data_IF_977987168819
#
_entry.id   IF_977987168819
#
_cell.length_a   1.000
_cell.length_b   1.000
_cell.length_c   1.000
_cell.angle_alpha   90.00
_cell.angle_beta   90.00
_cell.angle_gamma   90.00
#
_symmetry.space_group_name_H-M   'P 1'
#
loop_
_entity.id
_entity.type
_entity.pdbx_description
1 polymer ?
#
# COMPACT_ATOMS: atom_id res chain seq x y z
N UNK A 1 -11.64 18.34 11.77
CA UNK A 1 -11.36 18.88 10.66
C UNK A 1 -12.35 17.52 10.35
N UNK A 2 -13.19 18.45 9.12
CA UNK A 2 -14.08 17.30 8.65
C UNK A 2 -13.41 17.19 6.93
N UNK A 3 -13.31 15.77 6.94
CA UNK A 3 -12.53 15.17 6.19
C UNK A 3 -13.69 14.00 5.12
N UNK A 4 -13.31 14.20 3.79
CA UNK A 4 -14.16 13.49 3.06
C UNK A 4 -12.66 12.26 2.32
N UNK A 5 -13.00 11.16 2.96
CA UNK A 5 -12.15 10.00 1.86
C UNK A 5 -12.53 9.34 1.11
N UNK A 6 -12.20 9.70 -0.25
CA UNK A 6 -12.76 9.39 -1.34
C UNK A 6 -12.22 7.79 -1.95
N UNK A 7 -12.38 6.49 -1.84
CA UNK A 7 -12.15 5.47 -2.07
C UNK A 7 -12.66 5.02 -3.65
N UNK A 8 -11.28 4.30 -4.35
CA UNK A 8 -11.83 3.30 -5.38
C UNK A 8 -13.21 2.88 -4.61
N UNK A 9 -13.73 2.27 -6.21
CA UNK A 9 -14.67 0.93 -5.97
C UNK A 9 -14.78 -0.03 -6.48
N UNK A 10 -13.26 -0.45 -6.63
CA UNK A 10 -12.78 -1.98 -7.12
C UNK A 10 -13.29 -2.56 -6.30
N UNK A 11 -12.33 -2.75 -4.72
CA UNK A 11 -12.48 -3.08 -3.78
C UNK A 11 -13.45 -2.93 -2.55
N UNK A 12 -14.33 -3.88 -2.06
CA UNK A 12 -14.89 -3.21 -0.41
C UNK A 12 -13.73 -2.70 0.23
N UNK A 13 -14.44 -1.71 1.68
CA UNK A 13 -13.59 -0.75 2.11
C UNK A 13 -13.61 -1.30 3.73
N UNK A 14 -13.32 -2.15 4.23
CA UNK A 14 -11.57 -2.80 4.14
C UNK A 14 -12.07 -3.72 2.54
N UNK A 15 -11.20 -4.17 2.05
CA UNK A 15 -11.58 -5.57 1.08
C UNK A 15 -11.57 -6.96 1.10
N UNK A 16 -12.56 -7.55 0.71
CA UNK A 16 -12.14 -9.01 1.23
C UNK A 16 -11.78 -9.77 0.91
N UNK A 17 -11.10 -9.92 -0.08
CA UNK A 17 -9.66 -10.43 -0.67
C UNK A 17 -8.39 -9.66 -0.95
N UNK A 18 -7.31 -9.37 -2.00
CA UNK A 18 -6.77 -9.05 -1.80
C UNK A 18 -7.00 -7.42 -2.47
N UNK A 19 -6.60 -6.70 -2.28
CA UNK A 19 -6.68 -4.99 -2.33
C UNK A 19 -5.53 -4.31 -1.30
N UNK A 20 -4.70 -3.63 -2.17
CA UNK A 20 -3.76 -2.55 -1.52
C UNK A 20 -4.07 -1.09 -1.22
N UNK A 21 -5.01 -0.80 -1.81
CA UNK A 21 -5.55 0.70 -1.75
C UNK A 21 -6.84 0.92 -1.19
N UNK A 22 -7.42 0.17 -1.18
CA UNK A 22 -8.98 0.18 0.02
C UNK A 22 -9.02 -0.60 1.24
N UNK A 23 -7.66 -1.38 0.96
CA UNK A 23 -7.04 -1.92 2.63
C UNK A 23 -6.49 -0.34 3.10
N UNK A 24 -5.38 0.67 3.08
CA UNK A 24 -4.64 1.17 2.67
C UNK A 24 -6.02 2.58 3.60
N UNK A 25 -7.07 2.95 2.00
CA UNK A 25 -8.32 3.74 3.06
C UNK A 25 -9.18 3.61 4.10
N UNK A 26 -9.14 2.05 3.98
CA UNK A 26 -10.05 1.56 5.36
C UNK A 26 -9.14 2.04 6.85
N UNK A 27 -7.67 1.24 6.95
CA UNK A 27 -6.83 2.07 7.88
C UNK A 27 -6.68 3.54 8.16
N UNK A 28 -6.47 4.11 7.10
CA UNK A 28 -6.20 5.64 7.61
C UNK A 28 -7.83 6.44 7.69
N UNK A 29 -8.66 6.49 7.09
CA UNK A 29 -10.58 6.46 7.62
C UNK A 29 -10.16 6.31 8.79
N UNK A 30 -10.07 4.87 9.07
CA UNK A 30 -10.70 4.66 10.76
C UNK A 30 -9.30 5.60 11.57
N UNK A 31 -8.31 5.42 11.68
CA UNK A 31 -7.01 6.05 12.19
C UNK A 31 -7.73 7.86 12.28
N UNK A 32 -7.88 8.15 11.38
CA UNK A 32 -8.66 9.75 11.02
C UNK A 32 -9.70 9.57 12.39
N UNK A 33 -10.18 9.01 12.05
CA UNK A 33 -11.34 8.98 13.52
C UNK A 33 -11.42 8.91 14.97
N UNK A 34 -10.31 7.69 14.83
CA UNK A 34 -9.36 7.96 16.60
C UNK A 34 -8.88 8.92 16.65
N UNK A 35 -8.38 9.74 15.52
CA UNK A 35 -7.76 10.80 16.16
C UNK A 35 -8.65 12.48 16.41
N UNK A 36 -10.00 11.55 16.50
CA UNK A 36 -10.89 12.95 16.47
C UNK A 36 -11.60 13.81 15.20
N UNK A 37 -11.20 13.40 14.21
CA UNK A 37 -11.66 13.82 13.10
C UNK A 37 -13.13 13.76 12.74
N UNK A 38 -14.14 14.30 11.94
CA UNK A 38 -15.39 14.24 11.37
C UNK A 38 -14.68 13.35 9.87
N UNK A 39 -14.88 12.17 10.16
CA UNK A 39 -14.48 11.50 8.76
C UNK A 39 -15.73 11.51 8.58
N UNK A 40 -16.06 11.65 6.94
CA UNK A 40 -16.54 10.67 5.77
C UNK A 40 -15.77 9.67 4.86
N UNK A 41 -16.44 8.85 4.73
CA UNK A 41 -16.09 7.62 3.69
C UNK A 41 -17.11 7.68 2.23
N UNK A 42 -16.61 7.78 0.66
CA UNK A 42 -17.44 7.70 0.16
C UNK A 42 -16.80 6.42 -0.49
N UNK A 43 -17.72 5.25 -0.59
CA UNK A 43 -17.22 3.78 -0.82
C UNK A 43 -18.64 2.70 -1.23
N UNK A 44 -18.13 1.69 -1.44
CA UNK A 44 -19.36 1.16 -2.07
C UNK A 44 -20.00 0.43 -0.56
N UNK A 45 -21.16 -0.26 -0.50
CA UNK A 45 -22.01 -0.11 0.76
C UNK A 45 -21.67 -0.91 1.34
N UNK A 46 -20.91 -1.94 0.84
CA UNK A 46 -20.33 -3.32 2.27
C UNK A 46 -19.20 -2.38 2.87
N UNK A 47 -18.75 -0.91 2.60
CA UNK A 47 -17.68 -0.65 3.44
C UNK A 47 -17.99 -0.63 5.17
N UNK A 48 -17.05 -1.14 5.76
CA UNK A 48 -17.26 -1.39 7.15
C UNK A 48 -15.84 -0.34 7.54
N UNK A 49 -16.64 0.87 8.07
CA UNK A 49 -16.03 1.84 8.99
C UNK A 49 -16.28 2.29 10.12
N UNK A 50 -15.59 2.84 10.60
CA UNK A 50 -16.06 4.07 11.97
C UNK A 50 -16.36 5.06 11.48
N UNK A 51 -16.19 5.56 10.40
CA UNK A 51 -16.31 7.10 9.35
C UNK A 51 -17.94 6.63 9.38
N UNK A 52 -18.81 8.42 9.00
CA UNK A 52 -19.94 8.44 8.09
C UNK A 52 -19.54 7.62 7.08
N UNK A 53 -20.30 6.63 6.53
CA UNK A 53 -20.60 5.84 5.42
C UNK A 53 -21.24 6.91 4.29
N UNK A 54 -20.83 7.39 2.96
CA UNK A 54 -21.98 7.47 2.23
C UNK A 54 -21.73 6.60 0.98
N UNK A 55 -23.00 5.66 0.69
CA UNK A 55 -23.20 4.60 -0.05
C UNK A 55 -23.01 5.38 -1.53
N UNK A 56 -21.67 5.27 -2.23
CA UNK A 56 -22.16 5.38 -3.78
C UNK A 56 -22.15 4.73 -4.77
N UNK A 57 -22.41 3.09 -4.52
CA UNK A 57 -22.86 1.92 -5.09
C UNK A 57 -22.90 0.78 -4.18
N UNK A 58 -23.61 -0.18 -4.53
CA UNK A 58 -24.39 -0.81 -3.81
C UNK A 58 -23.34 -1.76 -3.55
N UNK A 59 -22.39 -2.08 -4.44
CA UNK A 59 -21.43 -3.32 -3.91
C UNK A 59 -19.94 -2.93 -4.91
N UNK A 60 -18.82 -3.94 -4.52
CA UNK A 60 -17.10 -3.57 -5.09
C UNK A 60 -17.52 -4.02 -6.33
N UNK A 61 -17.10 -3.04 -7.56
CA UNK A 61 -16.74 -3.74 -8.79
C UNK A 61 -16.32 -5.01 -9.24
N UNK A 62 -15.39 -5.88 -8.85
CA UNK A 62 -14.72 -6.96 -8.42
C UNK A 62 -15.62 -8.09 -8.07
N UNK A 63 -16.70 -7.96 -6.60
CA UNK A 63 -17.49 -8.57 -6.18
C UNK A 63 -19.10 -8.33 -6.72
N UNK A 64 -19.12 -7.83 -7.47
CA UNK A 64 -20.01 -7.68 -8.30
C UNK A 64 -20.50 -8.81 -9.21
N UNK A 65 -21.79 -9.93 -9.31
CA UNK A 65 -21.82 -10.97 -9.98
C UNK A 65 -22.49 -10.01 -11.59
N UNK A 66 -22.86 -8.91 -11.49
CA UNK A 66 -23.34 -8.38 -12.90
C UNK A 66 -21.94 -8.63 -13.95
N UNK A 67 -22.63 -8.92 -15.05
CA UNK A 67 -21.47 -9.41 -16.10
C UNK A 67 -20.75 -8.12 -17.18
N UNK A 68 -21.99 -7.15 -16.78
CA UNK A 68 -21.43 -5.66 -17.40
C UNK A 68 -21.97 -4.66 -16.76
N UNK A 69 -20.17 -4.13 -16.48
CA UNK A 69 -20.24 -3.26 -15.46
C UNK A 69 -19.42 -1.90 -16.13
N UNK A 70 -19.90 -0.35 -15.79
CA UNK A 70 -18.54 0.30 -16.19
C UNK A 70 -18.12 0.86 -14.67
N UNK A 71 -16.52 0.69 -14.73
CA UNK A 71 -15.89 1.32 -13.22
C UNK A 71 -15.84 2.83 -13.92
N UNK A 72 -15.57 3.09 -15.14
CA UNK A 72 -16.11 4.80 -15.52
C UNK A 72 -17.58 5.52 -14.96
N UNK A 73 -18.35 4.41 -15.11
CA UNK A 73 -19.43 5.54 -14.94
C UNK A 73 -19.47 5.34 -13.15
N UNK A 74 -19.24 4.14 -12.88
CA UNK A 74 -19.44 4.21 -11.67
C UNK A 74 -18.74 5.19 -10.51
N UNK A 75 -17.33 5.42 -11.08
CA UNK A 75 -16.55 6.60 -10.30
C UNK A 75 -17.54 8.18 -10.37
N UNK A 76 -17.16 7.99 -12.14
CA UNK A 76 -18.00 9.64 -12.11
C UNK A 76 -18.98 9.74 -11.32
N UNK A 77 -20.40 8.33 -11.42
CA UNK A 77 -21.62 9.44 -10.66
C UNK A 77 -20.80 9.02 -8.69
N UNK A 78 -20.11 8.40 -8.19
CA UNK A 78 -19.16 8.66 -6.77
C UNK A 78 -18.72 10.17 -7.19
N UNK A 79 -17.80 10.67 -7.65
CA UNK A 79 -17.44 11.63 -7.91
C UNK A 79 -18.78 12.95 -8.37
N UNK A 80 -19.19 13.09 -8.76
CA UNK A 80 -20.70 13.71 -9.00
C UNK A 80 -21.48 13.89 -7.37
N UNK A 81 -21.28 13.05 -7.00
CA UNK A 81 -21.74 13.01 -5.24
C UNK A 81 -21.19 13.56 -4.45
N UNK A 82 -20.02 13.57 -4.33
CA UNK A 82 -18.23 13.87 -4.04
C UNK A 82 -18.71 15.54 -4.19
N UNK A 83 -18.75 15.75 -5.30
CA UNK A 83 -18.76 17.10 -6.18
C UNK A 83 -20.12 18.18 -5.41
N UNK A 84 -21.18 17.64 -4.90
CA UNK A 84 -22.49 18.47 -4.33
C UNK A 84 -21.91 18.74 -3.12
N UNK A 85 -21.32 17.78 -2.45
CA UNK A 85 -21.35 18.00 -1.61
C UNK A 85 -19.94 18.32 -0.52
N UNK A 86 -19.11 18.92 -1.71
CA UNK A 86 -17.91 19.46 -1.53
C UNK A 86 -17.60 21.18 -0.54
N UNK A 87 -18.60 21.20 -0.20
CA UNK A 87 -18.85 22.30 0.51
C UNK A 87 -18.70 21.59 2.31
N UNK A 88 -19.51 20.49 2.34
CA UNK A 88 -19.46 20.09 3.94
C UNK A 88 -18.17 19.12 4.68
N UNK A 89 -16.78 20.10 3.32
CA UNK A 89 -15.75 19.04 3.96
C UNK A 89 -14.77 20.31 4.08
N UNK A 90 -13.88 20.12 4.95
CA UNK A 90 -12.48 21.46 5.11
C UNK A 90 -11.00 20.22 3.99
N UNK A 91 -11.12 19.30 3.81
CA UNK A 91 -10.58 18.51 2.92
C UNK A 91 -10.98 17.55 2.30
N UNK A 92 -10.59 16.92 1.36
CA UNK A 92 -10.92 16.13 0.28
C UNK A 92 -9.89 15.32 -0.13
N UNK A 93 -10.14 14.07 0.02
CA UNK A 93 -8.79 13.09 -0.01
C UNK A 93 -9.32 12.07 -1.00
N UNK A 94 -8.98 11.95 -1.96
CA UNK A 94 -8.54 10.90 -3.24
C UNK A 94 -7.95 10.09 -3.28
N UNK A 95 -8.41 8.76 -3.42
CA UNK A 95 -7.36 7.86 -4.25
C UNK A 95 -7.56 7.35 -5.33
N UNK A 96 -8.60 7.85 -6.11
CA UNK A 96 -8.64 7.72 -7.48
C UNK A 96 -8.17 8.17 -8.76
N UNK A 97 -6.66 8.34 -8.55
CA UNK A 97 -5.66 9.12 -9.46
C UNK A 97 -6.06 10.33 -9.85
N UNK A 98 -5.73 10.33 -10.79
CA UNK A 98 -6.25 11.83 -11.66
C UNK A 98 -7.97 12.15 -11.45
N UNK A 99 -9.04 11.15 -11.95
CA UNK A 99 -9.99 11.25 -12.35
C UNK A 99 -10.75 12.40 -11.98
N UNK A 100 -10.76 12.63 -10.78
CA UNK A 100 -11.33 14.21 -10.61
C UNK A 100 -10.89 15.50 -10.71
N UNK A 101 -9.53 15.72 -11.50
CA UNK A 101 -8.76 16.54 -11.72
C UNK A 101 -10.15 17.33 -12.40
N UNK A 102 -10.50 17.24 -13.59
CA UNK A 102 -11.66 18.13 -14.31
C UNK A 102 -12.82 18.58 -13.74
N UNK A 103 -12.89 17.80 -12.46
CA UNK A 103 -14.52 18.22 -11.98
C UNK A 103 -13.88 18.91 -10.50
N UNK A 104 -12.73 19.46 -10.03
CA UNK A 104 -12.63 20.00 -8.72
C UNK A 104 -11.63 20.67 -9.17
N UNK A 105 -11.23 21.73 -10.37
CA UNK A 105 -10.61 22.37 -10.55
C UNK A 105 -10.73 23.66 -9.86
N UNK A 106 -12.32 23.95 -9.65
CA UNK A 106 -12.50 25.38 -8.95
C UNK A 106 -12.02 25.45 -7.62
N UNK A 107 -11.61 23.89 -6.80
CA UNK A 107 -11.70 23.63 -5.38
C UNK A 107 -10.40 22.94 -5.48
N UNK A 108 -9.38 22.86 -6.33
CA UNK A 108 -8.55 22.06 -5.99
C UNK A 108 -7.43 22.38 -5.18
N UNK A 109 -6.94 23.48 -4.28
CA UNK A 109 -6.65 23.61 -3.02
C UNK A 109 -6.96 22.66 -1.97
N UNK A 110 -8.29 22.43 -1.89
CA UNK A 110 -9.39 21.95 -0.71
C UNK A 110 -8.80 20.40 -0.97
N UNK A 111 -7.88 19.55 -2.23
CA UNK A 111 -8.09 18.28 -2.39
C UNK A 111 -7.06 17.90 -1.75
N UNK A 112 -6.72 16.87 -1.96
CA UNK A 112 -5.19 15.82 -1.73
C UNK A 112 -5.37 14.73 -2.40
N UNK A 113 -4.46 14.24 -2.96
CA UNK A 113 -4.18 12.87 -3.29
C UNK A 113 -3.67 11.94 -3.48
N UNK A 114 -3.84 10.96 -2.39
CA UNK A 114 -2.81 9.92 -2.83
C UNK A 114 -2.76 8.90 -3.86
N UNK A 115 -1.35 8.98 -4.25
CA UNK A 115 -1.21 7.89 -5.86
C UNK A 115 -0.60 6.76 -5.01
N UNK A 116 -1.76 5.49 -5.44
CA UNK A 116 -0.44 3.64 -5.13
C UNK A 116 0.06 3.63 -5.96
N UNK A 117 -0.38 3.82 -7.55
CA UNK A 117 -0.13 2.93 -8.55
C UNK A 117 1.34 3.65 -9.29
N UNK A 118 1.74 2.60 -10.74
CA UNK A 118 2.91 2.93 -11.35
C UNK A 118 2.69 4.36 -11.57
N UNK A 119 3.88 4.93 -11.73
CA UNK A 119 3.78 6.43 -12.36
C UNK A 119 4.69 6.96 -13.30
N UNK A 120 5.20 5.52 -13.95
CA UNK A 120 5.95 5.42 -15.18
C UNK A 120 5.15 5.38 -16.37
N UNK A 121 4.34 4.98 -16.66
CA UNK A 121 3.21 5.00 -17.89
C UNK A 121 3.11 5.93 -18.85
N UNK A 122 3.07 5.82 -19.82
CA UNK A 122 3.43 6.93 -20.96
C UNK A 122 2.62 7.73 -20.99
N UNK A 123 1.33 7.98 -21.02
CA UNK A 123 0.50 8.87 -21.03
C UNK A 123 0.47 9.90 -19.53
N UNK A 124 0.75 10.14 -18.08
CA UNK A 124 0.50 10.21 -17.10
C UNK A 124 1.24 11.20 -17.00
N UNK A 125 2.64 11.55 -17.48
CA UNK A 125 3.46 12.82 -17.86
C UNK A 125 2.31 13.88 -18.15
N UNK A 126 2.20 13.74 -19.40
CA UNK A 126 0.94 14.63 -20.04
C UNK A 126 -0.31 14.95 -19.35
N UNK A 127 -0.78 13.83 -18.47
CA UNK A 127 -1.67 14.15 -17.91
C UNK A 127 -1.49 15.01 -16.57
N UNK A 128 -0.41 15.15 -15.89
CA UNK A 128 -0.49 15.41 -14.79
C UNK A 128 0.20 16.95 -15.15
N UNK A 129 0.84 17.42 -16.35
CA UNK A 129 1.48 18.57 -16.65
C UNK A 129 -0.12 19.53 -17.29
N UNK A 130 -1.42 19.09 -17.10
CA UNK A 130 -2.41 19.79 -17.57
C UNK A 130 -3.00 20.49 -16.02
N UNK A 131 -2.99 19.43 -15.14
CA UNK A 131 -3.66 19.95 -13.38
C UNK A 131 -1.80 20.14 -13.01
N UNK A 132 -1.29 20.76 -12.64
CA UNK A 132 0.49 20.95 -12.34
C UNK A 132 0.07 21.53 -10.64
N UNK A 133 -1.42 22.26 -10.34
CA UNK A 133 -1.79 22.74 -9.34
C UNK A 133 -2.37 21.79 -8.37
N UNK A 134 -2.99 20.52 -8.33
CA UNK A 134 -3.56 19.66 -7.99
C UNK A 134 -2.58 19.31 -7.21
N UNK A 135 -2.53 18.94 -5.36
CA UNK A 135 -1.88 18.58 -4.09
C UNK A 135 -2.03 17.35 -4.59
N UNK A 136 -0.49 16.21 -4.57
CA UNK A 136 -0.56 15.18 -4.57
C UNK A 136 0.79 14.33 -3.14
N UNK A 137 0.04 13.75 -2.84
CA UNK A 137 0.66 12.42 -2.12
C UNK A 137 1.23 11.39 -2.64
N UNK A 138 3.08 10.94 -2.07
CA UNK A 138 3.27 9.72 -2.91
C UNK A 138 3.27 8.88 -1.49
N UNK A 139 3.47 7.47 -1.52
CA UNK A 139 3.42 6.53 -0.80
C UNK A 139 4.99 5.97 -0.35
N UNK A 140 5.65 6.68 -1.30
CA UNK A 140 7.61 6.88 -1.42
C UNK A 140 7.80 7.96 -2.03
N UNK A 141 9.09 8.21 -1.64
CA UNK A 141 10.10 9.26 -2.36
C UNK A 141 10.59 9.11 -3.91
N UNK A 142 10.79 7.69 -3.94
CA UNK A 142 10.84 6.87 -4.84
C UNK A 142 10.04 7.13 -6.24
N UNK A 143 8.84 6.72 -5.70
CA UNK A 143 7.69 6.58 -6.58
C UNK A 143 7.27 8.30 -7.20
N UNK A 144 7.76 8.96 -6.64
CA UNK A 144 7.62 10.06 -7.60
C UNK A 144 8.51 10.67 -8.86
N UNK A 145 9.74 9.70 -8.39
CA UNK A 145 10.53 9.98 -9.50
C UNK A 145 10.32 10.20 -11.03
N UNK A 146 9.04 9.67 -11.82
CA UNK A 146 8.82 9.59 -13.35
C UNK A 146 7.71 10.64 -13.36
N UNK A 147 7.37 11.82 -12.11
CA UNK A 147 6.19 13.10 -12.10
C UNK A 147 7.20 13.36 -11.28
N UNK A 148 8.52 14.06 -11.14
CA UNK A 148 9.01 14.87 -10.36
C UNK A 148 8.34 16.51 -9.97
N UNK A 149 7.71 16.98 -11.63
CA UNK A 149 7.67 17.98 -11.64
C UNK A 149 6.09 18.27 -11.19
N UNK A 150 4.99 17.42 -10.45
CA UNK A 150 4.09 17.00 -9.83
C UNK A 150 4.07 18.27 -8.48
N UNK A 151 2.85 18.66 -8.28
CA UNK A 151 2.62 19.61 -7.09
C UNK A 151 2.70 18.37 -5.95
N UNK A 152 3.63 17.60 -5.75
CA UNK A 152 4.22 17.21 -4.31
C UNK A 152 3.73 17.45 -3.25
N UNK A 153 2.95 17.39 -2.22
CA UNK A 153 2.95 18.09 -0.92
C UNK A 153 3.61 17.23 0.22
N UNK A 154 3.91 15.70 0.06
CA UNK A 154 4.67 15.28 0.72
C UNK A 154 4.93 13.44 0.45
N UNK A 155 5.51 13.02 1.17
CA UNK A 155 5.51 11.46 1.47
C UNK A 155 4.59 11.13 2.73
N UNK A 156 3.63 10.21 2.57
CA UNK A 156 2.89 9.45 4.19
C UNK A 156 3.31 7.63 2.86
N UNK A 157 4.28 7.50 4.20
CA UNK A 157 3.72 6.13 4.13
C UNK A 157 3.00 5.76 4.46
N UNK A 158 2.65 4.48 3.89
CA UNK A 158 1.69 3.56 4.38
C UNK A 158 1.59 2.83 5.76
N UNK A 159 0.43 2.49 6.41
CA UNK A 159 0.11 2.36 7.96
C UNK A 159 -0.53 1.10 8.16
N UNK A 160 -0.25 0.31 9.31
CA UNK A 160 -1.58 -0.68 9.43
C UNK A 160 -1.60 -0.67 11.09
N UNK A 161 -2.94 -1.03 11.46
CA UNK A 161 -3.47 -1.23 12.56
C UNK A 161 -1.97 -1.84 13.91
N UNK A 162 -1.88 -1.53 14.41
CA UNK A 162 -0.78 -1.94 15.81
C UNK A 162 -1.50 -3.53 15.96
N UNK A 163 -2.53 -3.84 16.43
CA UNK A 163 -2.91 -4.82 16.56
C UNK A 163 -3.52 -6.14 15.42
N UNK A 164 -3.12 -5.57 14.00
CA UNK A 164 -3.45 -6.69 13.17
C UNK A 164 -2.74 -7.81 12.96
N UNK A 165 -1.30 -7.60 13.14
CA UNK A 165 -0.69 -8.51 13.67
C UNK A 165 0.15 -8.97 14.62
N UNK A 166 0.12 -10.29 15.14
CA UNK A 166 0.58 -10.58 16.35
C UNK A 166 2.12 -10.77 16.46
N UNK A 167 2.95 -9.85 16.89
CA UNK A 167 4.09 -10.01 17.36
C UNK A 167 4.66 -11.36 17.51
N UNK A 168 5.74 -12.12 17.25
CA UNK A 168 6.28 -12.96 17.36
C UNK A 168 8.15 -12.65 17.59
N UNK A 169 8.31 -13.20 19.38
CA UNK A 169 9.79 -13.04 19.49
C UNK A 169 10.82 -14.27 19.06
N UNK A 170 10.35 -15.21 18.60
CA UNK A 170 10.80 -16.56 18.63
C UNK A 170 11.54 -16.83 16.62
N UNK A 171 10.53 -16.10 16.35
CA UNK A 171 11.36 -16.13 14.47
C UNK A 171 10.81 -17.67 14.01
N UNK A 172 11.44 -18.52 13.35
CA UNK A 172 11.82 -19.49 12.71
C UNK A 172 12.72 -20.15 12.46
N UNK A 173 12.51 -21.26 11.24
CA UNK A 173 13.47 -21.79 10.27
C UNK A 173 12.96 -21.91 8.81
N UNK A 174 12.21 -21.35 8.63
CA UNK A 174 11.85 -20.93 7.15
C UNK A 174 11.62 -19.66 7.04
N UNK A 175 12.10 -19.74 5.31
CA UNK A 175 11.99 -18.36 4.95
C UNK A 175 11.00 -18.27 3.86
N UNK A 176 10.31 -16.75 4.30
CA UNK A 176 8.66 -16.62 3.75
C UNK A 176 9.30 -15.89 2.53
N UNK A 177 8.27 -16.26 1.67
CA UNK A 177 7.40 -15.49 0.36
C UNK A 177 6.17 -15.31 0.44
N UNK A 178 5.73 -13.47 0.05
CA UNK A 178 4.21 -13.52 0.74
C UNK A 178 3.88 -12.53 -0.41
N UNK A 179 2.94 -12.90 -1.01
CA UNK A 179 2.48 -12.02 -2.75
C UNK A 179 1.49 -12.30 -3.54
N UNK A 180 1.99 -12.27 -4.82
CA UNK A 180 0.84 -12.49 -6.01
C UNK A 180 2.38 -13.38 -6.62
N UNK A 181 2.19 -14.26 -7.36
CA UNK A 181 3.02 -15.14 -8.49
C UNK A 181 2.72 -14.39 -9.86
N UNK A 182 3.89 -13.92 -10.25
CA UNK A 182 4.23 -12.85 -11.30
C UNK A 182 5.54 -12.40 -11.63
N UNK A 183 5.89 -11.78 -12.56
CA UNK A 183 7.87 -12.40 -13.32
C UNK A 183 7.94 -11.04 -12.41
N UNK A 184 7.38 -9.86 -12.30
CA UNK A 184 8.17 -8.79 -11.65
C UNK A 184 8.28 -9.06 -10.03
N UNK A 185 7.80 -10.10 -9.28
CA UNK A 185 7.57 -10.47 -7.84
C UNK A 185 8.91 -11.32 -7.58
N UNK A 186 9.40 -12.30 -8.60
CA UNK A 186 10.68 -12.75 -9.03
C UNK A 186 10.34 -13.95 -7.65
N UNK A 187 9.32 -14.75 -7.66
CA UNK A 187 9.19 -16.04 -6.68
C UNK A 187 10.00 -17.13 -7.01
N UNK A 188 10.90 -17.35 -8.44
CA UNK A 188 12.27 -18.36 -9.19
C UNK A 188 13.01 -17.93 -8.29
N UNK A 189 13.61 -16.44 -8.10
CA UNK A 189 14.77 -15.76 -7.04
C UNK A 189 14.45 -16.26 -5.83
N UNK A 190 13.59 -16.14 -4.74
CA UNK A 190 13.70 -16.48 -3.62
C UNK A 190 13.45 -17.98 -3.45
N UNK A 191 12.90 -19.04 -4.71
CA UNK A 191 13.61 -20.33 -4.50
C UNK A 191 14.90 -20.78 -4.61
N UNK A 192 15.57 -19.90 -5.61
CA UNK A 192 16.64 -19.87 -6.06
C UNK A 192 17.58 -19.71 -4.44
N UNK A 193 17.14 -18.58 -3.93
CA UNK A 193 18.17 -17.96 -2.28
C UNK A 193 18.05 -19.18 -1.29
N UNK A 194 16.89 -19.67 -1.27
CA UNK A 194 16.74 -20.83 -0.08
C UNK A 194 17.54 -21.86 -0.61
N UNK A 195 17.27 -22.61 -1.43
CA UNK A 195 18.70 -23.37 -2.10
C UNK A 195 19.77 -23.50 -2.20
N UNK A 196 20.32 -21.82 -2.43
CA UNK A 196 22.00 -21.75 -1.52
C UNK A 196 21.77 -22.20 -0.76
N UNK A 197 21.11 -21.47 0.47
CA UNK A 197 21.10 -20.90 2.02
C UNK A 197 20.72 -22.75 2.57
N UNK A 198 20.19 -23.80 1.58
CA UNK A 198 19.93 -25.04 2.23
C UNK A 198 18.60 -24.90 3.57
N UNK A 199 17.34 -23.87 3.12
CA UNK A 199 16.79 -23.53 4.23
C UNK A 199 15.44 -23.35 3.88
N UNK A 200 14.55 -24.29 4.37
CA UNK A 200 13.00 -24.34 4.00
C UNK A 200 12.46 -22.76 3.24
N UNK A 201 11.33 -23.08 2.54
CA UNK A 201 10.92 -21.71 1.83
C UNK A 201 9.23 -21.61 2.30
N UNK A 202 8.57 -21.30 2.29
CA UNK A 202 6.99 -21.45 2.01
C UNK A 202 6.81 -20.09 1.43
N UNK A 203 5.90 -20.28 0.85
CA UNK A 203 5.39 -19.49 -0.67
C UNK A 203 4.02 -19.55 -0.36
N UNK A 204 3.47 -18.29 0.02
CA UNK A 204 2.47 -18.01 0.33
C UNK A 204 1.70 -17.08 -0.74
N UNK A 205 1.61 -17.70 -2.13
CA UNK A 205 0.74 -16.16 -3.02
C UNK A 205 0.08 -17.16 -3.84
N UNK A 206 -1.01 -16.12 -4.47
CA UNK A 206 -1.71 -15.90 -5.36
C UNK A 206 -1.50 -16.13 -6.49
N UNK A 207 -1.97 -16.71 -7.68
CA UNK A 207 -1.81 -16.96 -9.13
C UNK A 207 -2.96 -16.19 -9.76
N UNK A 208 -3.03 -15.36 -10.24
CA UNK A 208 -4.01 -14.51 -10.95
C UNK A 208 -4.37 -15.15 -12.28
N UNK A 209 -5.46 -15.05 -13.22
CA UNK A 209 -5.56 -15.82 -14.19
C UNK A 209 -4.82 -14.78 -15.50
N UNK A 210 -4.56 -13.77 -15.04
CA UNK A 210 -3.00 -13.43 -16.06
C UNK A 210 -1.98 -14.13 -15.91
N UNK A 211 -1.48 -14.49 -14.83
CA UNK A 211 0.01 -15.02 -14.39
C UNK A 211 0.13 -16.72 -14.51
N UNK A 212 -1.37 -17.05 -14.89
CA UNK A 212 -1.09 -18.75 -15.46
C UNK A 212 -0.54 -19.25 -15.84
N UNK A 213 -0.13 -18.97 -17.11
CA UNK A 213 1.19 -19.48 -17.93
C UNK A 213 2.56 -19.05 -17.49
N UNK A 214 2.74 -18.41 -16.86
CA UNK A 214 3.73 -17.88 -15.98
C UNK A 214 4.31 -19.00 -15.07
N UNK A 215 2.94 -19.17 -13.73
CA UNK A 215 3.20 -19.84 -13.24
C UNK A 215 3.16 -21.79 -13.56
N UNK A 216 2.80 -22.32 -14.12
CA UNK A 216 3.17 -23.26 -14.73
C UNK A 216 4.29 -23.88 -15.81
N UNK A 217 5.05 -22.71 -16.63
CA UNK A 217 6.02 -22.99 -17.28
C UNK A 217 7.02 -22.35 -16.66
N UNK A 218 7.32 -21.58 -15.63
CA UNK A 218 8.53 -20.98 -15.02
C UNK A 218 8.48 -21.48 -13.55
N UNK A 219 7.27 -21.48 -12.62
CA UNK A 219 7.43 -21.74 -11.41
C UNK A 219 7.21 -22.90 -10.77
N UNK A 220 5.86 -23.86 -10.79
CA UNK A 220 5.21 -25.13 -11.06
C UNK A 220 6.96 -25.99 -10.63
N UNK A 221 7.60 -26.03 -12.15
CA UNK A 221 8.54 -26.91 -11.95
C UNK A 221 9.61 -26.85 -11.40
N UNK A 222 9.83 -25.80 -10.57
CA UNK A 222 10.57 -25.30 -9.44
C UNK A 222 9.68 -25.70 -7.84
N UNK A 223 8.63 -26.61 -8.07
CA UNK A 223 7.87 -26.38 -6.73
C UNK A 223 8.28 -28.03 -6.12
N UNK A 224 8.86 -28.65 -7.05
CA UNK A 224 9.19 -29.75 -6.82
C UNK A 224 10.64 -30.22 -5.96
N UNK A 225 10.71 -29.18 -4.65
CA UNK A 225 12.27 -29.22 -4.26
C UNK A 225 11.11 -29.63 -2.72
N UNK A 226 12.29 -30.36 -2.05
CA UNK A 226 12.26 -30.77 -0.53
C UNK A 226 12.22 -29.60 0.39
N UNK A 227 13.02 -28.69 -0.05
CA UNK A 227 12.82 -27.33 0.71
C UNK A 227 11.41 -26.52 0.60
N UNK A 228 10.81 -26.42 -0.37
CA UNK A 228 10.06 -25.73 -0.79
C UNK A 228 8.83 -26.16 -0.89
N UNK A 229 7.85 -25.46 -0.03
CA UNK A 229 6.74 -25.41 0.65
C UNK A 229 5.74 -24.47 -0.57
N UNK A 230 4.75 -24.77 -1.32
CA UNK A 230 3.65 -23.79 -2.24
C UNK A 230 2.38 -23.71 -1.40
N UNK A 231 2.10 -23.23 -0.26
CA UNK A 231 0.66 -22.58 0.72
C UNK A 231 -0.36 -22.21 -0.36
N UNK A 232 -0.28 -22.00 -1.17
CA UNK A 232 -1.44 -20.97 -1.84
C UNK A 232 -1.77 -19.56 -1.09
N UNK A 233 -3.15 -19.23 -1.38
CA UNK A 233 -3.01 -17.84 -0.42
C UNK A 233 -3.83 -17.96 0.66
N UNK A 234 -3.25 -16.85 1.47
CA UNK A 234 -3.36 -17.22 2.69
C UNK A 234 -4.22 -15.56 3.32
N UNK A 235 -4.67 -15.58 4.17
CA UNK A 235 -5.85 -14.63 5.03
C UNK A 235 -5.02 -13.77 6.28
N UNK A 236 -5.28 -12.58 6.29
CA UNK A 236 -5.01 -12.26 7.28
C UNK A 236 -4.54 -12.49 8.45
N UNK A 237 -5.63 -13.46 8.84
CA UNK A 237 -5.34 -14.23 10.22
C UNK A 237 -3.89 -15.15 10.12
N UNK A 238 -4.26 -15.67 8.96
CA UNK A 238 -2.85 -16.99 8.93
C UNK A 238 -1.57 -16.05 9.03
N UNK A 239 -1.33 -14.91 8.71
CA UNK A 239 -0.33 -13.96 8.03
C UNK A 239 0.02 -13.80 9.28
N UNK A 240 0.06 -13.58 10.61
CA UNK A 240 0.44 -13.81 11.70
C UNK A 240 1.40 -14.25 11.92
N UNK A 241 0.77 -15.88 11.82
CA UNK A 241 1.84 -17.05 12.06
C UNK A 241 2.81 -17.46 11.09
N UNK A 242 2.33 -17.15 9.72
CA UNK A 242 3.07 -17.34 8.64
C UNK A 242 4.22 -16.38 8.75
N UNK A 243 4.15 -15.15 8.59
CA UNK A 243 5.61 -14.20 9.18
C UNK A 243 6.13 -14.34 10.54
N UNK A 244 5.53 -14.29 11.14
CA UNK A 244 6.00 -14.90 12.44
C UNK A 244 6.61 -15.71 13.33
N UNK A 245 6.35 -16.82 12.52
CA UNK A 245 7.34 -18.47 12.19
C UNK A 245 8.33 -17.87 11.31
N UNK A 246 8.14 -16.99 10.40
CA UNK A 246 9.66 -17.01 9.24
C UNK A 246 10.80 -16.18 10.16
N UNK A 247 12.01 -17.04 9.88
CA UNK A 247 13.54 -16.73 9.62
C UNK A 247 13.76 -15.18 9.07
N UNK A 248 13.14 -14.79 8.00
CA UNK A 248 13.15 -13.81 7.41
C UNK A 248 12.25 -13.83 6.12
N UNK A 249 11.62 -12.40 6.03
CA UNK A 249 10.79 -12.44 4.58
C UNK A 249 11.59 -12.24 3.47
N UNK A 250 11.41 -13.62 2.36
CA UNK A 250 12.51 -12.84 1.13
C UNK A 250 11.31 -11.65 0.59
N UNK A 251 12.41 -10.23 -0.01
CA UNK A 251 11.56 -9.74 -1.16
C UNK A 251 12.35 -9.32 -2.25
N UNK A 252 12.51 -10.60 -3.00
CA UNK A 252 13.51 -10.68 -4.23
C UNK A 252 12.71 -9.10 -5.49
N UNK A 253 12.01 -8.48 -5.30
CA UNK A 253 11.33 -7.39 -6.27
C UNK A 253 12.55 -7.02 -7.34
N UNK A 254 12.01 -7.00 -8.27
CA UNK A 254 13.12 -6.56 -9.46
C UNK A 254 12.44 -5.10 -10.32
N UNK A 255 10.85 -5.02 -9.58
CA UNK A 255 10.39 -4.00 -10.34
C UNK A 255 10.32 -2.79 -8.79
N UNK A 256 10.18 -1.75 -9.94
CA UNK A 256 10.19 0.00 -8.78
C UNK A 256 8.71 -0.28 -7.87
N UNK A 257 9.03 -1.16 -7.05
CA UNK A 257 7.58 -1.16 -6.08
C UNK A 257 7.42 0.32 -5.27
N UNK A 258 6.09 0.37 -5.42
CA UNK A 258 5.53 2.01 -4.91
C UNK A 258 5.74 1.86 -3.53
N UNK A 259 5.82 0.86 -2.58
CA UNK A 259 5.76 0.70 -1.01
C UNK A 259 6.21 -0.61 -0.56
N UNK A 260 5.21 -1.46 -1.32
CA UNK A 260 5.43 -3.33 -0.64
C UNK A 260 5.17 -3.35 0.59
N UNK A 261 3.88 -3.20 1.20
CA UNK A 261 2.88 -3.39 2.05
C UNK A 261 3.69 -4.77 2.80
N UNK A 262 3.53 -6.13 2.23
CA UNK A 262 4.51 -7.53 2.44
C UNK A 262 5.54 -7.31 3.76
N UNK A 263 6.24 -6.30 3.45
CA UNK A 263 7.71 -5.91 4.16
C UNK A 263 7.25 -5.38 6.19
N UNK A 264 6.14 -4.54 5.30
CA UNK A 264 5.83 -3.67 7.03
C UNK A 264 4.76 -4.87 7.67
N UNK A 265 3.99 -5.65 6.74
CA UNK A 265 3.43 -6.81 7.49
C UNK A 265 4.32 -7.84 8.32
N UNK A 266 5.66 -8.15 7.58
CA UNK A 266 6.97 -8.66 8.15
C UNK A 266 6.92 -7.85 9.55
N UNK A 267 7.64 -6.87 9.78
CA UNK A 267 7.92 -5.80 10.51
C UNK A 267 7.40 -5.69 11.45
N UNK A 268 6.15 -5.95 11.28
CA UNK A 268 4.61 -5.95 12.87
C UNK A 268 4.69 -7.09 12.94
N UNK A 269 4.85 -8.62 12.38
CA UNK A 269 5.52 -9.75 13.29
C UNK A 269 6.99 -9.78 13.89
N UNK A 270 8.13 -8.78 13.85
CA UNK A 270 8.78 -8.91 14.10
C UNK A 270 9.79 -9.30 13.05
N UNK A 271 9.81 -9.90 11.71
CA UNK A 271 10.32 -10.69 10.94
C UNK A 271 11.39 -9.67 10.09
N UNK A 272 12.59 -9.53 10.25
CA UNK A 272 13.43 -9.34 9.34
C UNK A 272 13.21 -8.93 7.62
N UNK A 273 13.42 -8.59 7.04
CA UNK A 273 13.36 -8.51 5.48
C UNK A 273 14.53 -8.60 4.47
N UNK A 274 14.61 -9.19 4.10
CA UNK A 274 15.74 -9.34 2.65
C UNK A 274 15.78 -8.89 1.57
N UNK A 275 15.63 -7.71 1.09
CA UNK A 275 14.97 -7.07 0.06
C UNK A 275 15.97 -6.64 -1.33
N UNK A 276 15.46 -6.99 -2.21
CA UNK A 276 16.31 -6.53 -3.64
C UNK A 276 16.61 -4.75 -3.60
N UNK A 277 17.44 -3.84 -3.64
CA UNK A 277 17.29 -2.42 -3.87
C UNK A 277 16.36 -1.93 -4.84
N UNK A 278 15.53 -1.84 -5.12
CA UNK A 278 14.37 -1.69 -5.87
C UNK A 278 12.80 -0.77 -5.05
N UNK A 279 12.67 0.47 -5.67
CA UNK A 279 11.63 1.26 -5.82
C UNK A 279 11.94 1.85 -4.30
N UNK A 280 10.75 1.52 -3.19
CA UNK A 280 10.66 2.30 -2.06
C UNK A 280 11.36 1.43 -0.92
N UNK A 281 12.11 0.22 -1.67
CA UNK A 281 12.66 -1.04 -0.18
C UNK A 281 13.93 -0.34 0.53
N UNK A 282 14.60 0.71 0.01
CA UNK A 282 15.34 1.48 1.07
C UNK A 282 15.38 2.52 1.85
N UNK A 283 13.48 3.09 1.76
CA UNK A 283 12.50 3.76 2.11
C UNK A 283 12.35 3.19 3.41
N UNK A 284 11.77 1.78 3.49
CA UNK A 284 11.13 0.83 4.62
C UNK A 284 11.59 0.00 5.15
N UNK A 285 12.79 -0.35 4.68
CA UNK A 285 13.91 -1.73 4.73
C UNK A 285 15.06 -0.69 5.73
N UNK A 286 14.76 -0.30 7.32
CA UNK A 286 16.45 -0.24 7.72
C UNK A 286 17.55 -0.89 7.80
N UNK A 287 18.33 -0.62 6.60
CA UNK A 287 19.07 -1.94 6.66
C UNK A 287 20.10 -2.26 7.98
N UNK A 288 20.76 -3.11 8.36
CA UNK A 288 20.67 -3.45 9.41
C UNK A 288 20.25 -3.46 10.86
N UNK A 289 19.25 -2.90 10.39
CA UNK A 289 18.20 -3.08 12.11
C UNK A 289 17.15 -3.53 11.70
N UNK A 290 16.05 -3.85 10.24
CA UNK A 290 14.62 -4.17 10.31
C UNK A 290 14.83 -4.98 8.54
N UNK A 291 16.50 -5.36 8.79
CA UNK A 291 16.76 -6.05 7.42
C UNK A 291 17.72 -6.11 6.90
N UNK A 292 17.68 -6.50 5.41
CA UNK A 292 19.43 -6.52 4.96
C UNK A 292 18.74 -5.65 3.38
N UNK A 293 19.08 -4.91 3.03
CA UNK A 293 19.37 -4.24 1.21
C UNK A 293 20.16 -5.06 0.49
N UNK A 294 19.81 -5.45 -0.39
CA UNK A 294 21.06 -6.54 -1.38
C UNK A 294 20.78 -6.38 -2.64
N UNK A 295 21.79 -6.08 -3.37
CA UNK A 295 22.03 -5.90 -5.10
C UNK A 295 22.39 -7.36 -5.55
N UNK A 296 22.65 -8.19 -5.18
CA UNK A 296 23.09 -9.27 -6.02
C UNK A 296 22.30 -11.10 -5.07
N UNK A 297 22.38 -11.84 -5.83
CA UNK A 297 21.77 -13.58 -5.11
C UNK A 297 22.95 -13.64 -4.09
N UNK A 298 24.52 -13.52 -4.71
CA UNK A 298 24.97 -14.13 -3.16
C UNK A 298 25.03 -13.05 -1.89
N UNK A 299 24.88 -11.46 -2.53
CA UNK A 299 24.26 -11.26 -1.10
C UNK A 299 22.95 -11.33 -0.25
N UNK A 300 21.95 -11.84 -1.08
CA UNK A 300 20.91 -12.23 -0.35
C UNK A 300 21.19 -13.43 0.16
N UNK A 301 21.70 -14.43 -0.12
CA UNK A 301 22.07 -15.87 0.59
C UNK A 301 23.08 -15.41 1.76
N UNK A 302 24.18 -14.46 1.71
CA UNK A 302 24.56 -13.96 2.88
C UNK A 302 23.31 -13.57 3.82
N UNK A 303 22.93 -12.73 3.86
CA UNK A 303 22.18 -11.53 4.24
C UNK A 303 20.81 -12.60 4.96
N UNK A 304 20.50 -14.12 4.24
CA UNK A 304 19.66 -14.45 4.99
C UNK A 304 20.43 -15.32 6.52
N UNK A 305 21.57 -15.38 6.69
CA UNK A 305 22.25 -15.86 7.60
C UNK A 305 22.34 -14.39 8.33
N UNK A 306 22.57 -13.56 8.37
CA UNK A 306 23.07 -12.58 9.22
C UNK A 306 21.97 -12.19 9.95
N UNK A 307 20.82 -12.29 9.25
CA UNK A 307 19.48 -11.31 9.77
C UNK A 307 18.97 -12.39 10.72
N UNK A 308 19.23 -13.54 11.24
CA UNK A 308 18.33 -14.63 11.76
C UNK A 308 18.91 -13.69 13.38
N UNK A 309 20.01 -13.48 13.44
CA UNK A 309 20.47 -12.39 14.78
C UNK A 309 19.92 -11.36 15.05
N UNK A 310 18.83 -10.89 14.32
CA UNK A 310 18.30 -9.68 14.61
C UNK A 310 17.14 -9.68 15.76
N UNK A 311 17.46 -8.20 16.64
CA UNK A 311 16.34 -8.11 17.67
C UNK A 311 15.23 -8.09 16.85
N UNK A 312 13.89 -8.85 17.22
CA UNK A 312 12.81 -8.81 16.60
C UNK A 312 12.05 -7.67 16.99
N UNK A 313 12.09 -7.62 18.68
CA UNK A 313 11.68 -6.41 19.15
C UNK A 313 12.14 -4.98 18.59
N UNK A 314 13.17 -4.74 18.51
CA UNK A 314 13.17 -3.97 17.53
C UNK A 314 12.74 -3.37 16.19
N UNK A 315 12.68 -4.37 15.31
CA UNK A 315 11.98 -4.34 14.31
C UNK A 315 10.62 -4.24 14.23
N UNK A 316 9.58 -4.66 15.72
CA UNK A 316 8.33 -4.36 15.51
C UNK A 316 8.40 -2.92 16.29
N UNK A 317 9.15 -2.21 17.03
CA UNK A 317 9.26 -0.84 17.55
C UNK A 317 9.34 0.12 16.12
N UNK A 318 9.96 -0.56 15.08
CA UNK A 318 10.31 0.38 14.10
C UNK A 318 9.02 0.47 13.00
N UNK A 319 8.11 -0.79 13.01
CA UNK A 319 6.71 -0.99 12.85
C UNK A 319 5.88 -0.14 13.32
N UNK A 320 6.01 -0.18 14.33
CA UNK A 320 5.06 0.89 15.24
C UNK A 320 5.08 2.51 15.43
N UNK A 321 6.59 2.85 15.60
CA UNK A 321 7.21 4.15 14.99
C UNK A 321 6.47 4.73 13.77
N UNK A 322 6.37 4.09 12.83
CA UNK A 322 6.74 4.53 11.47
C UNK A 322 5.66 3.85 10.58
N UNK A 323 5.13 2.59 10.68
CA UNK A 323 4.31 2.40 9.75
C UNK A 323 3.11 1.78 10.34
N UNK A 324 2.34 2.41 11.58
CA UNK A 324 1.41 2.23 12.15
C UNK A 324 0.20 2.95 11.68
N UNK A 325 -1.31 2.35 11.57
CA UNK A 325 -2.37 3.25 10.57
C UNK A 325 -2.08 4.80 11.62
N UNK A 326 -1.87 5.09 12.86
CA UNK A 326 -1.73 6.16 13.54
C UNK A 326 -0.46 7.20 13.23
N UNK A 327 0.87 6.54 12.95
CA UNK A 327 1.79 7.15 12.39
C UNK A 327 1.64 7.91 11.13
N UNK A 328 0.60 6.88 9.54
CA UNK A 328 0.73 7.29 8.51
C UNK A 328 -0.49 8.39 9.01
N UNK A 329 -1.65 8.36 9.83
CA UNK A 329 -2.23 9.60 10.23
C UNK A 329 -1.85 10.77 10.36
N UNK A 330 -1.39 10.53 11.51
CA UNK A 330 -0.52 11.83 12.03
C UNK A 330 0.27 12.57 10.60
N UNK A 331 0.82 11.85 9.81
CA UNK A 331 1.81 11.85 8.63
C UNK A 331 0.81 12.73 7.84
N UNK A 332 -0.73 12.68 7.37
CA UNK A 332 -1.35 13.10 6.58
C UNK A 332 -2.31 14.45 7.30
N UNK A 333 -2.17 14.25 8.64
CA UNK A 333 -2.61 15.77 9.46
C UNK A 333 -1.91 16.84 9.35
N UNK A 334 -0.42 16.30 9.41
CA UNK A 334 0.47 17.45 8.98
C UNK A 334 0.73 18.08 7.84
N UNK A 335 -0.02 16.91 6.58
CA UNK A 335 -0.22 17.85 5.48
C UNK A 335 -1.65 18.42 5.65
N UNK A 336 -2.87 18.21 6.49
CA UNK A 336 -4.05 18.62 5.77
C UNK A 336 -3.66 20.09 6.27
N UNK A 337 -2.97 20.23 7.85
CA UNK A 337 -2.48 21.48 7.68
C UNK A 337 -1.98 22.63 7.06
N UNK A 338 -1.24 22.33 6.32
CA UNK A 338 -0.48 23.11 5.69
C UNK A 338 -1.19 24.08 4.60
N UNK A 339 -0.85 25.42 4.67
CA UNK A 339 -1.61 26.18 3.82
C UNK A 339 -0.87 26.15 2.29
N UNK A 340 -2.17 26.11 1.28
CA UNK A 340 -1.57 26.18 0.32
C UNK A 340 -1.42 27.54 -0.07
N UNK A 341 -0.17 27.24 -0.89
CA UNK A 341 0.58 28.62 -1.39
C UNK A 341 -0.28 29.51 -2.35
N UNK A 342 -1.03 28.73 -2.58
CA UNK A 342 -2.62 29.89 -3.31
C UNK A 342 -3.26 31.19 -2.50
N UNK A 343 -3.52 30.38 -1.05
CA UNK A 343 -3.90 31.66 -0.14
C UNK A 343 -3.51 32.42 -0.17
N UNK A 344 -2.78 33.14 -1.17
CA UNK A 344 -2.50 34.84 -0.81
C UNK A 344 -3.92 35.78 -0.16
N UNK A 345 -3.80 36.32 1.01
CA UNK A 345 -4.58 36.97 1.77
C UNK A 345 -6.22 37.54 0.83
N UNK A 346 -7.35 37.02 1.12
CA UNK A 346 -8.60 37.69 0.81
C UNK A 346 -8.92 37.85 2.58
N UNK A 347 -7.87 38.34 3.52
CA UNK A 347 -8.45 39.21 4.17
C UNK A 347 -9.20 40.65 4.30
N UNK A 348 -10.35 40.63 4.63
CA UNK A 348 -11.28 41.40 4.87
C UNK A 348 -11.17 42.84 4.07
N UNK A 349 -12.30 43.10 3.00
CA UNK A 349 -12.77 44.12 3.00
C UNK A 349 -14.00 44.11 3.47
N UNK A 350 -13.84 45.45 5.37
CA UNK A 350 -14.62 45.65 6.21
C UNK A 350 -15.19 47.15 5.15
N UNK A 351 -16.58 46.80 4.79
CA UNK A 351 -17.56 47.64 4.72
C UNK A 351 -17.56 48.90 6.12
#
# INVERSE_FOLDING_TARGET
MRIAQIAPLYEAVPPLLYGGTERIVAHLTDALVDRGHEVTLFATAEARTRARLVAVRDRAIRLDPAPLKSDLAAHLAMLHEVYRRRHEFDVLHFHVDLLHFPLFDDCAERTLTTLHGRLDLQDLASAYLRWPHFPLVSISDHQRRPLRFANWRGTVYHGLPDDLYRFSPAGGDYLAFLGRISPEKRPDRAIAIARAAGLPLKIAAKVDAADRAYFHDKIAPLLDDPLVEFVGEIGDTDKSRFLGGARALLFPIDWPEPFGLVMIEAMACGTPVVAWRCGSVPEVVDDGVTGRVVDSHAAAVAAVAEVAGYDRRRIRAVFERRFSAAAMARGYEALYARPHPGRALTLRRSA
#
